data_IF_133840404415
#
_entry.id   IF_133840404415
#
_cell.length_a   1.000
_cell.length_b   1.000
_cell.length_c   1.000
_cell.angle_alpha   90.00
_cell.angle_beta   90.00
_cell.angle_gamma   90.00
#
_symmetry.space_group_name_H-M   'P 1'
#
loop_
_entity.id
_entity.type
_entity.pdbx_description
1 polymer ?
#
# COMPACT_ATOMS: atom_id res chain seq x y z
N UNK A 1 -4.28 1.58 -13.34
CA UNK A 1 -5.70 1.03 -12.86
C UNK A 1 -6.12 -0.23 -12.85
N UNK A 2 -6.17 -0.72 -14.09
CA UNK A 2 -5.97 -2.52 -14.33
C UNK A 2 -5.81 -3.07 -13.72
N UNK A 3 -4.76 -3.23 -13.16
CA UNK A 3 -3.77 -3.20 -12.49
C UNK A 3 -3.72 -3.76 -10.79
N UNK A 4 -3.95 -2.64 -10.18
CA UNK A 4 -4.84 -2.19 -8.79
C UNK A 4 -6.11 -3.51 -8.78
N UNK A 5 -6.37 -3.70 -10.13
CA UNK A 5 -7.70 -4.64 -9.84
C UNK A 5 -7.38 -6.13 -10.15
N UNK A 6 -6.49 -6.56 -10.21
CA UNK A 6 -5.98 -7.81 -10.22
C UNK A 6 -5.77 -8.22 -11.52
N UNK A 7 -5.65 -7.66 -12.27
CA UNK A 7 -4.85 -7.97 -13.96
C UNK A 7 -3.24 -7.78 -13.87
N UNK A 8 -2.84 -8.95 -14.57
CA UNK A 8 -1.19 -8.62 -14.47
C UNK A 8 -0.50 -7.58 -14.99
N UNK A 9 0.94 -7.32 -14.58
CA UNK A 9 1.54 -6.36 -15.50
C UNK A 9 1.65 -6.92 -16.74
N UNK A 10 1.91 -7.89 -16.86
CA UNK A 10 1.90 -8.55 -18.85
C UNK A 10 0.87 -7.85 -19.92
N UNK A 11 -0.43 -7.80 -19.00
CA UNK A 11 -1.78 -7.53 -19.84
C UNK A 11 -2.04 -5.39 -19.63
N UNK A 12 -1.03 -4.96 -18.46
CA UNK A 12 -1.15 -3.80 -18.53
C UNK A 12 0.25 -2.86 -18.79
N UNK A 13 0.47 -2.81 -17.61
CA UNK A 13 2.01 -1.70 -17.90
C UNK A 13 2.93 -2.36 -18.69
N UNK A 14 3.29 -3.41 -18.80
CA UNK A 14 4.35 -3.70 -19.54
C UNK A 14 3.79 -4.26 -21.13
N UNK A 15 2.54 -3.66 -21.75
CA UNK A 15 2.17 -3.33 -22.59
C UNK A 15 2.47 -2.11 -23.13
N UNK A 16 3.65 -1.31 -22.58
CA UNK A 16 3.72 0.30 -22.72
C UNK A 16 5.31 -0.08 -23.51
N UNK A 17 5.36 0.52 -24.68
CA UNK A 17 6.50 0.41 -25.28
C UNK A 17 7.46 1.48 -24.51
N UNK A 18 7.00 2.36 -23.88
CA UNK A 18 8.09 3.36 -23.34
C UNK A 18 8.58 3.09 -21.60
N UNK A 19 7.38 2.02 -21.52
CA UNK A 19 8.02 1.24 -19.96
C UNK A 19 9.00 0.44 -20.77
N UNK A 20 8.98 -0.37 -21.64
CA UNK A 20 9.67 -1.60 -22.08
C UNK A 20 10.96 -0.93 -21.98
N UNK A 21 10.87 0.45 -23.09
CA UNK A 21 12.68 1.13 -22.94
C UNK A 21 13.08 1.15 -21.70
N UNK A 22 12.30 2.26 -20.72
CA UNK A 22 13.16 2.75 -19.32
C UNK A 22 13.33 1.43 -18.49
N UNK A 23 12.84 0.03 -18.82
CA UNK A 23 12.89 -0.86 -18.31
C UNK A 23 14.06 -2.07 -18.52
N UNK A 24 14.65 -2.11 -19.49
CA UNK A 24 15.33 -3.40 -20.22
C UNK A 24 16.20 -3.02 -21.22
N UNK A 25 17.58 -3.26 -20.89
CA UNK A 25 18.04 -3.54 -19.33
C UNK A 25 17.60 -2.74 -18.11
N UNK A 26 17.41 -3.69 -17.07
CA UNK A 26 17.40 -3.17 -15.71
C UNK A 26 17.86 -1.67 -15.43
N UNK A 27 17.65 -0.51 -14.93
CA UNK A 27 19.03 0.58 -15.23
C UNK A 27 19.11 0.52 -13.63
N UNK A 28 20.27 0.60 -13.94
CA UNK A 28 21.38 0.74 -12.46
C UNK A 28 21.12 2.05 -11.67
N UNK A 29 20.71 3.74 -12.27
CA UNK A 29 20.45 4.45 -12.21
C UNK A 29 19.65 5.40 -13.04
N UNK A 30 18.99 6.59 -12.44
CA UNK A 30 18.65 7.58 -12.91
C UNK A 30 18.90 7.50 -14.65
N UNK A 31 20.06 8.03 -14.92
CA UNK A 31 20.69 8.61 -16.40
C UNK A 31 20.69 6.70 -17.12
N UNK A 32 20.38 5.74 -16.58
CA UNK A 32 20.34 4.70 -17.70
C UNK A 32 18.78 4.23 -17.83
N UNK A 33 17.86 5.03 -17.44
CA UNK A 33 16.31 4.87 -17.47
C UNK A 33 16.05 6.24 -18.37
N UNK A 34 16.50 6.24 -19.77
CA UNK A 34 16.00 6.75 -21.10
C UNK A 34 15.25 5.81 -21.79
N UNK A 35 14.58 6.59 -22.89
CA UNK A 35 13.94 5.96 -23.87
C UNK A 35 14.78 5.46 -25.04
N UNK A 36 15.77 5.87 -25.73
CA UNK A 36 16.99 5.91 -26.65
C UNK A 36 18.28 5.98 -25.90
N UNK A 37 18.84 4.70 -26.17
CA UNK A 37 20.35 4.16 -25.77
C UNK A 37 21.47 4.94 -26.16
N UNK A 38 21.27 5.04 -27.79
CA UNK A 38 22.24 5.80 -29.03
C UNK A 38 22.78 7.20 -28.27
N UNK A 39 23.78 7.48 -27.51
CA UNK A 39 24.38 8.64 -27.52
C UNK A 39 24.50 9.47 -28.65
N UNK A 40 24.44 9.06 -29.83
CA UNK A 40 24.34 9.61 -30.80
C UNK A 40 22.63 10.23 -31.21
N UNK A 41 22.20 9.93 -30.63
CA UNK A 41 20.61 10.38 -30.68
C UNK A 41 20.74 11.45 -29.90
N UNK A 42 19.63 12.19 -30.78
CA UNK A 42 19.39 13.54 -29.71
C UNK A 42 17.91 13.23 -29.12
N UNK A 43 17.21 11.68 -29.78
CA UNK A 43 15.96 12.25 -29.32
C UNK A 43 15.17 12.13 -27.67
N UNK A 44 16.25 11.94 -26.74
CA UNK A 44 16.13 12.20 -25.57
C UNK A 44 15.88 13.55 -24.80
N UNK A 45 16.56 14.20 -25.50
CA UNK A 45 16.57 15.86 -25.47
C UNK A 45 15.39 16.69 -25.80
N UNK A 46 14.73 15.93 -26.88
CA UNK A 46 13.33 16.51 -27.38
C UNK A 46 12.43 16.73 -26.01
N UNK A 47 11.76 18.01 -25.85
CA UNK A 47 10.90 18.51 -24.55
C UNK A 47 9.69 17.64 -23.96
N UNK A 48 9.21 16.85 -25.16
CA UNK A 48 8.07 16.38 -24.19
C UNK A 48 8.56 14.23 -24.32
N UNK A 49 9.51 14.26 -24.57
CA UNK A 49 10.28 12.95 -24.36
C UNK A 49 10.73 12.76 -22.87
N UNK A 50 11.25 14.39 -22.75
CA UNK A 50 12.03 14.13 -21.32
C UNK A 50 10.39 14.42 -20.44
N UNK A 51 9.09 14.63 -20.53
CA UNK A 51 8.21 14.86 -19.80
C UNK A 51 7.46 13.68 -19.71
N UNK A 52 7.49 12.69 -20.77
CA UNK A 52 6.76 11.69 -20.47
C UNK A 52 7.58 10.63 -20.12
N UNK A 53 9.00 11.33 -20.33
CA UNK A 53 9.98 10.01 -19.23
C UNK A 53 9.87 10.26 -17.88
N UNK A 54 9.62 11.37 -17.69
CA UNK A 54 9.48 11.77 -15.95
C UNK A 54 8.37 11.33 -15.36
N UNK A 55 7.19 11.15 -16.63
CA UNK A 55 5.81 10.72 -15.61
C UNK A 55 5.83 8.55 -15.94
N UNK A 56 6.59 8.51 -16.81
CA UNK A 56 6.68 6.96 -16.88
C UNK A 56 7.89 6.75 -15.93
N UNK A 57 8.40 7.52 -15.18
CA UNK A 57 9.88 7.24 -14.25
C UNK A 57 8.90 7.30 -12.67
N UNK A 58 7.70 8.32 -12.49
CA UNK A 58 7.21 8.59 -10.80
C UNK A 58 6.35 7.31 -11.15
N UNK A 59 5.32 6.82 -12.39
CA UNK A 59 4.33 5.53 -12.57
C UNK A 59 5.41 4.24 -12.33
N UNK A 60 6.60 4.09 -12.92
CA UNK A 60 6.90 2.74 -12.41
C UNK A 60 7.54 2.27 -10.77
N UNK A 61 7.99 3.85 -10.40
CA UNK A 61 8.46 3.54 -9.10
C UNK A 61 7.07 3.17 -8.25
N UNK A 62 5.97 4.46 -8.52
CA UNK A 62 5.02 4.22 -7.45
C UNK A 62 4.28 2.31 -7.39
N UNK A 63 4.73 2.11 -8.97
CA UNK A 63 4.12 0.49 -9.01
C UNK A 63 5.21 -0.73 -8.12
N UNK A 64 6.36 0.29 -7.97
CA UNK A 64 7.39 -0.86 -6.99
C UNK A 64 6.79 -1.17 -6.08
N UNK A 65 6.82 0.39 -5.29
CA UNK A 65 6.37 0.55 -3.84
C UNK A 65 4.81 -0.48 -4.03
N UNK A 66 3.65 0.02 -4.90
CA UNK A 66 2.61 -1.34 -4.32
C UNK A 66 3.04 -2.42 -4.24
N UNK A 67 4.02 -3.03 -5.74
CA UNK A 67 4.39 -4.49 -5.29
C UNK A 67 4.80 -5.13 -4.28
N UNK A 68 5.98 -3.88 -4.04
CA UNK A 68 6.86 -4.30 -2.41
C UNK A 68 5.79 -4.34 -1.57
N UNK A 69 5.23 -3.21 -1.16
CA UNK A 69 3.82 -3.61 -0.37
C UNK A 69 3.03 -4.99 -0.24
N UNK A 70 2.26 -5.10 -1.37
CA UNK A 70 1.15 -6.33 -1.51
C UNK A 70 2.10 -7.39 -1.11
N UNK A 71 3.58 -7.66 -1.90
CA UNK A 71 4.10 -8.70 -1.42
C UNK A 71 4.59 -8.93 0.25
N UNK A 72 4.36 -7.87 1.23
CA UNK A 72 5.12 -7.85 2.25
C UNK A 72 3.77 -8.08 2.62
N UNK A 73 2.35 -8.05 2.79
CA UNK A 73 1.36 -8.11 3.73
C UNK A 73 0.34 -9.15 3.37
N UNK A 74 -0.47 -9.77 3.74
CA UNK A 74 -1.32 -10.95 3.51
C UNK A 74 -2.48 -10.31 2.47
N UNK A 75 -1.88 -11.10 1.12
CA UNK A 75 -2.79 -11.49 0.37
C UNK A 75 -3.07 -12.49 -0.72
N UNK A 76 -3.84 -12.73 -1.50
CA UNK A 76 -3.74 -14.02 -1.84
C UNK A 76 -3.43 -13.73 -3.52
N UNK A 77 -2.38 -13.99 -3.78
CA UNK A 77 -1.56 -14.02 -5.06
C UNK A 77 -2.73 -14.49 -6.56
N UNK A 78 -2.70 -14.09 -7.69
CA UNK A 78 -3.55 -14.38 -8.82
C UNK A 78 -4.83 -14.16 -8.27
N UNK A 79 -5.69 -13.86 -6.95
CA UNK A 79 -6.82 -13.90 -6.46
C UNK A 79 -7.30 -12.12 -6.16
N UNK A 80 -6.27 -12.26 -5.12
CA UNK A 80 -6.29 -10.57 -5.22
C UNK A 80 -5.59 -9.74 -5.96
N UNK A 81 -4.35 -9.95 -6.24
CA UNK A 81 -3.43 -8.98 -6.78
C UNK A 81 -2.72 -10.15 -7.58
N UNK A 82 -1.76 -9.69 -8.88
CA UNK A 82 -0.68 -10.82 -9.59
C UNK A 82 0.54 -9.68 -8.87
N UNK A 83 1.26 -10.72 -7.88
CA UNK A 83 2.77 -9.58 -7.95
C UNK A 83 3.70 -9.87 -8.96
N UNK A 84 3.75 -10.78 -10.01
CA UNK A 84 4.79 -10.94 -10.64
C UNK A 84 4.98 -9.65 -11.70
N UNK A 85 6.56 -9.73 -11.76
CA UNK A 85 7.22 -8.53 -12.24
C UNK A 85 7.86 -8.77 -13.54
N UNK A 86 7.81 -10.33 -14.50
CA UNK A 86 8.51 -10.97 -15.17
C UNK A 86 9.97 -10.55 -15.23
N UNK A 87 10.79 -10.29 -13.80
CA UNK A 87 12.18 -9.82 -13.42
C UNK A 87 12.19 -8.51 -14.33
N UNK A 88 11.54 -8.05 -14.22
CA UNK A 88 11.56 -6.04 -14.34
C UNK A 88 11.76 -5.79 -12.55
N UNK A 89 12.40 -4.98 -12.76
CA UNK A 89 13.06 -4.49 -11.29
C UNK A 89 11.79 -3.32 -10.44
N UNK A 90 11.01 -2.71 -11.84
CA UNK A 90 10.08 -1.61 -11.42
C UNK A 90 10.90 -0.47 -10.77
N UNK A 91 12.37 -0.20 -11.18
CA UNK A 91 13.07 1.12 -10.92
C UNK A 91 13.24 0.82 -9.55
N UNK A 92 13.45 -0.51 -8.93
CA UNK A 92 14.00 -0.87 -7.41
C UNK A 92 14.98 0.27 -7.07
N UNK A 93 16.08 0.17 -7.90
CA UNK A 93 17.27 0.34 -7.71
C UNK A 93 17.65 1.62 -8.05
N UNK A 94 16.39 2.74 -8.51
CA UNK A 94 16.71 4.52 -8.68
C UNK A 94 16.07 4.65 -7.78
N UNK A 95 16.70 5.48 -7.38
CA UNK A 95 16.25 6.57 -5.87
C UNK A 95 14.78 7.66 -6.41
N UNK A 96 13.57 7.28 -5.07
CA UNK A 96 13.01 7.88 -5.14
C UNK A 96 13.40 9.35 -5.18
N UNK A 97 14.15 10.37 -4.66
CA UNK A 97 14.56 11.46 -4.96
C UNK A 97 14.95 11.99 -6.14
N UNK A 98 16.35 11.10 -6.99
CA UNK A 98 16.16 11.21 -8.26
C UNK A 98 14.92 11.51 -9.46
N UNK A 99 14.19 10.76 -9.07
CA UNK A 99 13.19 10.71 -9.93
C UNK A 99 11.64 12.03 -9.53
N UNK A 100 11.83 12.18 -8.40
CA UNK A 100 11.21 13.06 -8.28
C UNK A 100 11.62 14.81 -8.99
N UNK A 101 13.44 14.52 -8.32
CA UNK A 101 13.95 15.72 -9.03
C UNK A 101 13.76 15.88 -10.70
N UNK A 102 13.40 14.82 -11.31
CA UNK A 102 13.40 14.64 -12.71
C UNK A 102 11.57 14.69 -13.28
N UNK A 103 10.84 14.42 -12.30
CA UNK A 103 9.90 15.40 -12.16
C UNK A 103 9.58 16.84 -11.88
N UNK A 104 10.25 17.65 -11.43
CA UNK A 104 10.69 18.66 -11.02
C UNK A 104 10.97 19.26 -12.11
N UNK A 105 12.11 18.78 -12.79
CA UNK A 105 12.87 19.19 -13.86
C UNK A 105 11.63 19.49 -15.34
N UNK A 106 10.99 18.00 -15.79
CA UNK A 106 9.63 18.17 -16.54
C UNK A 106 8.87 19.19 -16.51
N UNK A 107 8.48 19.25 -14.89
CA UNK A 107 7.89 20.89 -15.07
C UNK A 107 8.44 22.16 -14.91
N UNK A 108 9.52 22.38 -14.89
CA UNK A 108 10.24 23.26 -14.92
C UNK A 108 10.23 23.82 -16.42
N UNK A 109 10.87 22.85 -16.98
CA UNK A 109 10.48 22.62 -18.73
C UNK A 109 9.21 23.01 -19.35
N UNK A 110 8.54 22.36 -18.83
CA UNK A 110 6.84 22.61 -19.04
C UNK A 110 6.69 24.22 -19.21
N UNK A 111 6.87 25.27 -17.91
CA UNK A 111 6.85 26.42 -17.19
C UNK A 111 7.89 27.75 -18.48
N UNK A 112 8.82 26.94 -18.73
CA UNK A 112 9.65 27.64 -19.89
C UNK A 112 9.30 27.74 -21.10
N UNK A 113 8.02 25.94 -21.76
CA UNK A 113 7.82 26.12 -23.35
C UNK A 113 6.54 27.13 -22.81
N UNK A 114 6.12 27.12 -22.00
CA UNK A 114 4.58 28.08 -21.87
C UNK A 114 5.48 29.75 -21.98
N UNK A 115 6.11 29.87 -21.53
CA UNK A 115 6.87 31.59 -21.00
C UNK A 115 7.27 31.69 -22.71
N UNK A 116 7.87 30.85 -23.38
CA UNK A 116 8.56 30.55 -25.11
C UNK A 116 7.46 30.94 -25.99
N UNK A 117 7.07 32.50 -26.30
CA UNK A 117 6.36 32.68 -27.65
C UNK A 117 6.73 31.83 -28.86
N UNK A 118 8.00 31.55 -29.25
CA UNK A 118 8.13 31.12 -30.01
C UNK A 118 7.61 29.21 -30.58
N UNK A 119 7.62 28.61 -29.09
CA UNK A 119 6.34 27.84 -29.60
C UNK A 119 5.19 27.45 -29.95
N UNK A 120 4.68 26.68 -30.76
CA UNK A 120 3.63 25.77 -30.68
C UNK A 120 2.55 25.13 -29.57
N UNK A 121 3.01 25.28 -28.45
CA UNK A 121 2.25 24.70 -27.40
C UNK A 121 1.25 25.01 -26.90
N UNK A 122 -0.03 24.91 -27.18
CA UNK A 122 -1.33 25.28 -26.76
C UNK A 122 -0.80 25.66 -25.30
N UNK A 123 -1.46 26.21 -24.30
CA UNK A 123 -1.38 26.37 -22.90
C UNK A 123 -2.26 25.27 -21.69
N UNK A 124 -3.01 24.89 -22.15
CA UNK A 124 -4.20 24.06 -21.94
C UNK A 124 -3.16 22.70 -22.19
N UNK A 125 -2.46 22.69 -22.76
CA UNK A 125 -1.86 21.05 -23.33
C UNK A 125 -0.81 21.19 -22.16
N UNK A 126 -0.12 22.08 -21.84
CA UNK A 126 0.88 22.25 -20.91
C UNK A 126 0.22 22.38 -19.51
N UNK A 127 -0.88 23.24 -18.80
CA UNK A 127 -1.47 22.70 -17.60
C UNK A 127 -1.90 21.31 -17.87
N UNK A 128 -2.65 20.87 -18.72
CA UNK A 128 -2.60 19.38 -18.75
C UNK A 128 -1.71 18.17 -18.47
N UNK A 129 -0.47 18.75 -18.96
CA UNK A 129 0.53 17.73 -18.97
C UNK A 129 1.64 18.41 -17.03
N UNK A 130 1.24 19.38 -16.81
CA UNK A 130 1.89 19.44 -15.72
C UNK A 130 1.02 18.93 -14.08
N UNK A 131 -1.04 19.37 -14.53
CA UNK A 131 -1.48 18.13 -13.67
C UNK A 131 -1.28 16.49 -14.05
N UNK A 132 -0.61 15.88 -14.83
CA UNK A 132 -0.42 14.22 -15.48
C UNK A 132 0.94 14.35 -14.16
N UNK A 133 2.00 15.11 -14.11
CA UNK A 133 3.24 14.95 -13.66
C UNK A 133 2.91 15.71 -11.93
N UNK A 134 2.12 16.33 -11.58
CA UNK A 134 2.00 16.42 -10.57
C UNK A 134 1.25 15.02 -9.72
N UNK A 135 0.11 14.74 -10.19
CA UNK A 135 -0.22 13.49 -9.88
C UNK A 135 0.75 12.23 -9.60
N UNK A 136 1.94 12.15 -10.74
CA UNK A 136 2.73 11.45 -10.57
C UNK A 136 3.56 11.81 -9.25
N UNK A 137 3.97 12.48 -8.71
CA UNK A 137 5.05 13.44 -7.71
C UNK A 137 3.91 12.96 -6.18
N UNK A 138 2.74 13.34 -6.24
CA UNK A 138 1.90 12.67 -5.34
C UNK A 138 1.32 11.61 -4.83
N UNK A 139 1.15 11.02 -6.00
CA UNK A 139 0.78 8.94 -5.84
C UNK A 139 2.36 8.28 -5.35
N UNK A 140 3.57 9.08 -5.76
CA UNK A 140 4.85 8.31 -5.41
C UNK A 140 5.37 8.95 -3.31
N UNK A 141 4.73 9.77 -3.09
CA UNK A 141 4.61 10.47 -2.13
C UNK A 141 3.74 9.33 -1.57
N UNK A 142 2.03 9.25 -1.64
CA UNK A 142 1.47 8.82 -1.07
C UNK A 142 2.08 7.48 -0.95
N UNK A 143 2.62 6.51 -1.75
CA UNK A 143 3.37 5.10 -1.82
C UNK A 143 4.39 5.04 -0.78
N UNK A 144 4.96 6.28 -0.17
CA UNK A 144 6.15 6.20 1.08
C UNK A 144 5.36 6.98 2.21
N UNK A 145 4.34 7.56 2.44
CA UNK A 145 3.54 7.47 3.68
C UNK A 145 3.13 6.75 5.04
N UNK A 146 3.73 5.45 4.55
CA UNK A 146 3.71 4.86 5.92
C UNK A 146 5.22 5.21 6.74
N UNK A 147 5.90 5.97 5.70
CA UNK A 147 7.69 5.91 6.88
C UNK A 147 6.96 7.27 7.78
N UNK A 148 5.59 7.98 7.53
CA UNK A 148 5.12 8.75 8.46
C UNK A 148 4.22 8.27 9.28
N UNK A 149 4.06 6.67 9.66
CA UNK A 149 3.12 6.29 10.79
C UNK A 149 3.45 6.62 11.92
N UNK A 150 4.08 7.56 12.41
CA UNK A 150 4.18 8.69 14.17
C UNK A 150 3.80 9.61 13.94
N UNK A 151 3.27 10.05 12.55
CA UNK A 151 2.98 11.71 12.11
C UNK A 151 1.58 11.69 10.89
N UNK A 152 0.55 11.15 11.71
CA UNK A 152 -0.53 10.79 10.92
C UNK A 152 -0.51 12.33 9.81
N UNK A 153 -0.90 13.52 10.46
CA UNK A 153 -0.65 14.46 9.61
C UNK A 153 -0.34 14.66 8.52
N UNK A 154 1.35 14.30 8.56
CA UNK A 154 2.14 14.07 7.48
C UNK A 154 1.77 12.88 6.12
N UNK A 155 1.28 11.82 6.68
CA UNK A 155 0.82 10.69 6.19
C UNK A 155 -0.56 11.10 5.35
N UNK A 156 -1.35 11.89 5.92
CA UNK A 156 -2.32 12.30 5.13
C UNK A 156 -2.49 13.53 3.79
N UNK A 157 -0.99 13.88 3.89
CA UNK A 157 -0.66 15.33 3.18
C UNK A 157 -1.06 14.86 1.54
N UNK A 158 -0.40 13.75 0.91
CA UNK A 158 -0.34 13.54 0.03
C UNK A 158 -1.93 12.61 -0.81
N UNK A 159 -2.21 12.31 0.16
CA UNK A 159 -4.01 12.00 -0.22
C UNK A 159 -4.73 12.96 -0.07
N UNK A 160 -4.38 13.90 0.44
CA UNK A 160 -5.25 14.71 0.49
C UNK A 160 -5.15 15.91 -0.76
N UNK A 161 -3.93 16.24 -0.55
CA UNK A 161 -3.46 16.44 -2.10
C UNK A 161 -4.01 16.34 -3.59
N UNK A 162 -3.66 14.81 -3.30
CA UNK A 162 -4.28 13.83 -4.64
C UNK A 162 -5.96 13.94 -4.90
N UNK A 163 -6.47 13.84 -4.01
CA UNK A 163 -8.08 14.45 -3.80
C UNK A 163 -8.50 15.92 -4.72
N UNK A 164 -7.07 16.68 -4.10
CA UNK A 164 -7.77 18.25 -4.56
C UNK A 164 -7.61 18.12 -5.98
N UNK A 165 -6.54 17.55 -6.60
CA UNK A 165 -5.96 17.44 -7.78
C UNK A 165 -7.17 16.97 -8.68
N UNK A 166 -7.32 15.91 -8.79
CA UNK A 166 -8.30 15.05 -9.53
C UNK A 166 -9.68 16.02 -9.95
N UNK A 167 -10.43 16.92 -9.78
CA UNK A 167 -11.09 18.07 -10.66
C UNK A 167 -10.33 18.36 -11.58
N UNK A 168 -8.96 19.11 -11.80
CA UNK A 168 -8.34 19.31 -12.61
C UNK A 168 -7.81 18.39 -13.61
N UNK A 169 -7.58 16.87 -13.16
CA UNK A 169 -7.03 15.83 -14.13
C UNK A 169 -8.49 15.62 -14.93
N UNK A 170 -9.75 15.63 -14.45
CA UNK A 170 -10.68 15.21 -15.08
C UNK A 170 -10.76 16.53 -15.81
N UNK A 171 -10.99 17.38 -15.60
CA UNK A 171 -11.08 18.85 -16.98
C UNK A 171 -10.43 18.59 -17.86
N UNK A 172 -9.70 18.50 -17.80
CA UNK A 172 -8.03 18.33 -19.14
C UNK A 172 -8.18 16.64 -19.61
N UNK A 173 -9.19 15.74 -19.21
CA UNK A 173 -8.94 15.02 -20.41
C UNK A 173 -9.74 14.63 -21.84
N UNK A 174 -10.58 15.37 -21.86
CA UNK A 174 -10.58 15.91 -23.65
C UNK A 174 -10.00 16.24 -24.48
N UNK A 175 -8.39 16.77 -23.70
CA UNK A 175 -6.87 17.22 -24.34
C UNK A 175 -6.38 15.83 -25.26
N UNK A 176 -6.75 14.78 -24.29
CA UNK A 176 -6.17 13.74 -24.77
C UNK A 176 -6.13 13.00 -26.09
N UNK A 177 -5.47 12.54 -26.66
CA UNK A 177 -5.64 11.53 -27.81
C UNK A 177 -5.22 9.96 -27.13
N UNK A 178 -5.99 8.89 -27.84
CA UNK A 178 -5.60 7.73 -27.77
C UNK A 178 -4.00 7.61 -28.80
N UNK A 179 -3.15 6.85 -28.28
CA UNK A 179 -2.31 6.25 -29.08
C UNK A 179 -1.67 5.12 -28.84
N UNK A 180 -2.83 4.34 -29.92
CA UNK A 180 -2.75 2.96 -29.79
C UNK A 180 -1.29 2.01 -29.93
N UNK A 181 -0.61 2.28 -30.85
CA UNK A 181 0.41 2.23 -31.29
C UNK A 181 1.77 2.35 -30.14
N UNK A 182 1.56 2.82 -29.01
CA UNK A 182 2.32 3.10 -27.59
C UNK A 182 2.22 2.16 -26.59
N UNK A 183 0.89 1.07 -27.33
CA UNK A 183 0.59 -0.03 -26.21
C UNK A 183 0.94 -1.41 -27.52
N UNK A 184 1.47 -2.75 -27.18
CA UNK A 184 1.49 -4.09 -28.12
C UNK A 184 1.36 -5.39 -27.11
N UNK A 185 0.65 -5.92 -27.31
CA UNK A 185 1.06 -7.24 -26.58
C UNK A 185 2.14 -7.98 -27.30
N UNK A 186 2.64 -7.59 -28.56
CA UNK A 186 3.92 -8.59 -28.88
C UNK A 186 5.02 -8.29 -27.39
N UNK A 187 4.42 -7.23 -26.55
CA UNK A 187 5.87 -7.15 -26.07
C UNK A 187 5.71 -8.68 -24.87
N UNK A 188 4.61 -8.54 -24.71
CA UNK A 188 4.56 -9.77 -23.54
C UNK A 188 5.83 -11.46 -24.20
N UNK A 189 5.79 -11.31 -25.34
CA UNK A 189 6.85 -12.50 -26.12
C UNK A 189 8.49 -12.02 -25.10
N UNK A 190 8.58 -11.00 -24.54
CA UNK A 190 10.09 -10.73 -24.32
C UNK A 190 9.86 -10.45 -22.71
N UNK A 191 8.71 -11.00 -22.18
CA UNK A 191 8.72 -10.70 -20.38
C UNK A 191 9.32 -12.26 -20.52
N UNK A 192 9.78 -12.54 -19.38
CA UNK A 192 10.13 -14.13 -18.63
C UNK A 192 8.98 -15.25 -17.93
N UNK A 193 8.23 -15.58 -19.13
CA UNK A 193 6.89 -15.89 -19.27
C UNK A 193 6.71 -17.38 -19.89
N UNK A 194 6.89 -18.39 -19.70
CA UNK A 194 6.15 -19.57 -20.52
C UNK A 194 4.13 -19.45 -21.01
N UNK A 195 3.64 -18.38 -20.03
CA UNK A 195 2.38 -18.35 -20.28
C UNK A 195 2.04 -17.45 -21.98
N UNK A 196 1.06 -18.17 -22.56
CA UNK A 196 0.96 -17.39 -24.01
C UNK A 196 0.54 -15.71 -23.88
N UNK A 197 0.80 -15.13 -24.58
CA UNK A 197 0.10 -13.80 -25.16
C UNK A 197 -1.07 -13.60 -24.57
N UNK A 198 -1.85 -12.85 -23.98
CA UNK A 198 -3.01 -12.75 -23.39
C UNK A 198 -3.51 -11.38 -24.06
N UNK A 199 -4.78 -10.79 -24.66
CA UNK A 199 -5.28 -9.72 -24.77
C UNK A 199 -4.80 -8.15 -23.86
N UNK A 200 -4.85 -7.58 -24.51
CA UNK A 200 -4.43 -6.50 -23.52
C UNK A 200 -5.93 -5.56 -22.62
N UNK A 201 -5.74 -5.02 -21.42
CA UNK A 201 -6.34 -5.14 -20.52
C UNK A 201 -6.37 -3.41 -20.18
N UNK A 202 -7.68 -3.10 -20.77
CA UNK A 202 -7.81 -1.44 -21.35
C UNK A 202 -9.02 -1.06 -20.35
N UNK A 203 -9.32 -0.49 -19.26
CA UNK A 203 -10.39 0.25 -18.82
C UNK A 203 -11.00 1.83 -19.36
N UNK A 204 -12.28 1.90 -19.58
CA UNK A 204 -12.61 2.92 -20.07
C UNK A 204 -12.24 4.07 -18.97
N UNK A 205 -12.37 5.64 -19.49
CA UNK A 205 -11.60 6.76 -18.75
C UNK A 205 -12.49 7.02 -17.18
N UNK A 206 -13.48 6.33 -17.60
CA UNK A 206 -14.45 6.91 -16.13
C UNK A 206 -14.41 5.67 -15.28
N UNK A 207 -14.23 4.60 -15.57
CA UNK A 207 -13.71 3.44 -14.67
C UNK A 207 -12.78 3.26 -14.12
N UNK A 208 -11.67 4.04 -14.73
CA UNK A 208 -10.76 4.03 -14.60
C UNK A 208 -9.99 5.14 -13.56
N UNK A 209 -10.74 6.18 -13.96
CA UNK A 209 -10.78 7.62 -13.02
C UNK A 209 -11.50 7.15 -11.43
N UNK A 210 -12.69 6.38 -11.49
CA UNK A 210 -13.70 6.41 -10.20
C UNK A 210 -12.71 5.71 -9.90
N UNK A 211 -11.91 4.43 -9.79
CA UNK A 211 -10.89 3.43 -9.12
C UNK A 211 -9.74 4.31 -8.34
N UNK A 212 -9.53 5.50 -9.47
CA UNK A 212 -8.31 5.87 -9.03
C UNK A 212 -8.92 7.14 -7.55
N UNK A 213 -10.08 7.62 -8.31
CA UNK A 213 -10.96 8.61 -7.04
C UNK A 213 -10.72 8.51 -5.59
N UNK A 214 -11.63 6.42 -5.58
CA UNK A 214 -11.02 5.85 -5.00
C UNK A 214 -10.52 5.69 -4.25
N UNK A 215 -9.36 4.82 -4.94
CA UNK A 215 -8.05 4.57 -4.01
C UNK A 215 -7.43 5.65 -3.51
N UNK A 216 -7.67 7.26 -4.05
CA UNK A 216 -7.20 8.33 -3.15
C UNK A 216 -7.95 8.93 -1.35
N UNK A 217 -9.58 7.97 -1.78
CA UNK A 217 -10.16 8.49 -0.32
C UNK A 217 -10.52 7.35 0.52
N UNK A 218 -10.33 6.63 -0.13
CA UNK A 218 -10.08 5.13 0.86
C UNK A 218 -8.78 5.08 1.85
N UNK A 219 -7.34 5.72 0.73
CA UNK A 219 -6.12 5.97 1.08
C UNK A 219 -6.12 7.03 2.04
N UNK A 220 -6.96 8.22 1.98
CA UNK A 220 -6.84 8.89 3.12
C UNK A 220 -7.67 8.62 4.21
N UNK A 221 -8.91 8.24 4.37
CA UNK A 221 -9.64 7.13 5.19
C UNK A 221 -8.81 6.37 5.79
N UNK A 222 -8.20 5.75 5.53
CA UNK A 222 -7.04 4.59 6.14
C UNK A 222 -6.29 5.08 7.18
N UNK A 223 -5.33 6.50 6.83
CA UNK A 223 -4.53 7.00 8.05
C UNK A 223 -5.66 7.36 9.49
N UNK A 224 -6.80 7.43 9.47
CA UNK A 224 -7.73 7.42 10.19
C UNK A 224 -7.44 6.49 11.52
N UNK A 225 -6.95 5.34 11.06
CA UNK A 225 -6.72 4.20 12.04
C UNK A 225 -5.71 4.56 12.84
N UNK A 226 -4.73 5.53 12.52
CA UNK A 226 -3.57 5.87 13.43
C UNK A 226 -4.15 6.63 14.86
N UNK A 227 -5.38 7.29 14.42
CA UNK A 227 -5.91 8.06 15.67
C UNK A 227 -6.58 6.70 16.49
N UNK A 228 -5.93 5.74 17.26
CA UNK A 228 -6.28 4.85 18.14
C UNK A 228 -6.75 5.51 19.46
N UNK A 229 -8.28 4.46 19.61
CA UNK A 229 -8.96 4.83 21.11
C UNK A 229 -9.02 3.49 21.68
N UNK A 230 -9.37 2.90 21.18
CA UNK A 230 -9.81 1.47 22.20
C UNK A 230 -9.56 0.38 20.82
N UNK A 231 -9.46 -0.79 21.78
CA UNK A 231 -9.39 -1.92 20.80
C UNK A 231 -11.14 -2.13 19.96
N UNK A 232 -12.09 -1.83 20.24
CA UNK A 232 -13.39 -1.95 19.66
C UNK A 232 -13.46 -1.29 18.90
N UNK A 233 -13.26 -0.17 18.82
CA UNK A 233 -13.28 1.16 17.51
C UNK A 233 -12.22 0.73 16.52
N UNK A 234 -11.02 0.47 16.71
CA UNK A 234 -10.20 -0.37 15.95
C UNK A 234 -10.89 -1.08 15.10
N UNK A 235 -11.39 -2.74 15.79
CA UNK A 235 -12.05 -3.56 15.32
C UNK A 235 -13.42 -3.10 14.48
N UNK A 236 -14.11 -2.29 15.45
CA UNK A 236 -15.42 -1.54 13.82
C UNK A 236 -14.57 -0.70 13.33
N UNK A 237 -13.73 -0.33 13.32
CA UNK A 237 -13.35 0.79 11.99
C UNK A 237 -12.93 -0.17 11.21
N UNK A 238 -12.10 -1.06 11.11
CA UNK A 238 -11.62 -2.02 10.11
C UNK A 238 -12.38 -2.96 9.42
N UNK A 239 -13.26 -3.28 10.51
CA UNK A 239 -14.39 -4.11 9.82
C UNK A 239 -15.20 -3.28 8.99
N UNK A 240 -16.09 -2.24 9.25
CA UNK A 240 -16.33 -1.18 8.68
C UNK A 240 -15.98 -1.05 7.50
N UNK A 241 -15.00 -0.61 7.16
CA UNK A 241 -13.83 0.06 5.88
C UNK A 241 -13.37 -1.59 5.22
N UNK A 242 -13.64 -2.49 5.21
CA UNK A 242 -13.97 -3.65 4.39
C UNK A 242 -15.08 -3.87 4.00
N UNK A 243 -16.15 -3.88 4.93
CA UNK A 243 -17.44 -3.67 4.67
C UNK A 243 -17.88 -2.98 3.31
N UNK A 244 -17.19 -2.15 2.53
CA UNK A 244 -17.35 -1.10 1.97
C UNK A 244 -17.86 -2.20 0.38
N UNK A 245 -18.61 -1.22 -0.32
CA UNK A 245 -19.12 -1.39 -1.64
C UNK A 245 -18.88 -0.65 -2.55
N UNK A 246 -18.19 -0.51 -3.86
CA UNK A 246 -17.20 -2.09 -4.04
C UNK A 246 -16.18 -1.62 -2.61
N UNK A 247 -15.57 -2.86 -2.71
CA UNK A 247 -14.66 -3.38 -1.37
C UNK A 247 -13.37 -2.32 -2.30
N UNK A 248 -12.41 -1.90 -1.21
CA UNK A 248 -11.54 -1.48 -1.08
C UNK A 248 -10.26 -1.63 -1.90
N UNK A 249 -9.37 -1.46 -2.90
CA UNK A 249 -8.31 -2.07 -3.51
C UNK A 249 -7.58 -2.37 -2.94
N UNK A 250 -6.87 -3.39 -3.96
CA UNK A 250 -5.80 -4.41 -2.98
C UNK A 250 -4.92 -3.47 -2.10
N UNK A 251 -4.28 -2.62 -3.13
CA UNK A 251 -3.02 -2.03 -1.93
C UNK A 251 -3.18 -1.14 -0.73
N UNK A 252 -4.91 -0.86 -0.71
CA UNK A 252 -5.27 0.09 0.37
C UNK A 252 -5.58 -0.59 1.62
N UNK A 253 -6.04 -2.12 1.09
CA UNK A 253 -6.13 -3.33 2.02
C UNK A 253 -5.05 -3.43 2.58
N UNK A 254 -3.69 -3.60 1.69
CA UNK A 254 -2.23 -4.05 2.50
C UNK A 254 -1.65 -2.67 2.37
N UNK A 255 -1.93 -1.78 2.82
CA UNK A 255 -1.69 -0.42 3.47
C UNK A 255 -2.25 -0.52 4.53
N UNK A 256 -3.56 -0.58 4.80
CA UNK A 256 -4.05 -0.80 6.37
C UNK A 256 -3.29 -1.58 7.64
N UNK A 257 -2.97 -3.09 6.72
CA UNK A 257 -2.07 -3.36 7.26
C UNK A 257 -1.05 -3.66 7.62
N UNK A 258 -0.03 -2.90 7.14
CA UNK A 258 1.00 -2.07 7.39
C UNK A 258 1.06 -1.11 8.98
N UNK A 259 -0.26 -0.38 8.60
CA UNK A 259 -0.58 0.38 9.96
C UNK A 259 -1.16 -0.04 11.02
N UNK A 260 -1.57 -1.05 10.87
CA UNK A 260 -2.43 -2.00 12.01
C UNK A 260 -0.84 -2.38 12.35
N UNK A 261 -0.03 -3.15 11.80
CA UNK A 261 1.32 -3.99 12.06
C UNK A 261 2.37 -3.54 11.49
N UNK A 262 3.37 -2.79 12.10
CA UNK A 262 4.99 -2.60 11.38
C UNK A 262 5.75 -2.96 12.37
N UNK A 263 6.90 -3.84 11.96
CA UNK A 263 7.95 -4.33 12.77
C UNK A 263 7.64 -4.27 14.77
N UNK A 264 6.56 -5.06 14.38
CA UNK A 264 5.76 -6.10 15.98
C UNK A 264 5.27 -4.74 16.59
N UNK A 265 5.30 -3.46 15.92
CA UNK A 265 4.58 -2.42 16.69
C UNK A 265 3.08 -2.16 16.37
N UNK A 266 2.09 -1.81 17.36
CA UNK A 266 1.11 -1.79 16.57
C UNK A 266 0.40 -0.37 16.73
N UNK A 267 -0.03 0.04 15.44
CA UNK A 267 -0.09 1.65 15.16
C UNK A 267 1.35 2.43 15.34
N UNK A 268 2.56 1.86 15.32
CA UNK A 268 3.21 2.83 15.32
C UNK A 268 3.71 2.89 16.70
N UNK A 269 2.97 2.48 17.88
CA UNK A 269 3.23 3.03 19.35
C UNK A 269 3.03 1.85 20.28
N UNK A 270 2.13 0.91 19.93
CA UNK A 270 1.68 -0.10 21.23
C UNK A 270 1.99 -1.08 20.97
N UNK A 271 2.43 -1.79 21.98
CA UNK A 271 2.68 -3.44 21.78
C UNK A 271 1.78 -4.03 21.86
N UNK A 272 1.63 -5.69 20.85
CA UNK A 272 0.58 -6.39 20.87
C UNK A 272 0.57 -6.85 22.44
N UNK A 273 1.08 -6.64 23.37
CA UNK A 273 0.44 -7.03 25.10
C UNK A 273 -0.43 -6.00 25.14
N UNK A 274 -0.40 -4.91 25.19
CA UNK A 274 -1.26 -3.30 25.18
C UNK A 274 -2.92 -3.33 24.67
N UNK A 275 -2.73 -4.35 23.20
CA UNK A 275 -3.52 -4.09 22.49
C UNK A 275 -4.51 -5.39 22.97
N UNK A 276 -4.11 -6.89 23.68
CA UNK A 276 -4.47 -7.82 24.44
C UNK A 276 -5.04 -6.93 25.85
N UNK A 277 -4.65 -6.63 26.26
CA UNK A 277 -4.47 -6.03 27.78
C UNK A 277 -6.22 -5.61 27.63
N UNK A 278 -5.54 -4.46 26.79
CA UNK A 278 -7.08 -3.25 26.59
C UNK A 278 -8.33 -3.90 26.38
N UNK A 279 -7.74 -5.18 24.77
CA UNK A 279 -9.46 -5.95 24.91
C UNK A 279 -9.90 -6.29 26.19
N UNK A 280 -8.99 -7.62 26.96
CA UNK A 280 -8.98 -7.99 27.62
C UNK A 280 -9.81 -7.48 28.69
N UNK A 281 -9.38 -6.37 29.10
CA UNK A 281 -10.28 -5.12 30.40
C UNK A 281 -11.56 -4.59 29.58
N UNK A 282 -11.40 -4.17 28.40
CA UNK A 282 -12.99 -3.88 28.10
C UNK A 282 -13.89 -5.06 28.01
N UNK A 283 -14.26 -6.21 27.65
CA UNK A 283 -14.53 -7.12 27.29
C UNK A 283 -14.50 -8.06 28.51
N UNK A 284 -13.87 -8.41 29.21
CA UNK A 284 -13.88 -9.68 30.15
C UNK A 284 -13.54 -9.24 31.38
N UNK A 285 -12.44 -8.78 31.39
CA UNK A 285 -11.54 -8.34 32.72
C UNK A 285 -11.85 -6.56 33.21
N UNK A 286 -12.70 -6.23 33.43
CA UNK A 286 -12.50 -4.66 33.73
C UNK A 286 -12.34 -4.43 35.22
N UNK A 287 -11.01 -3.57 35.50
CA UNK A 287 -10.69 -3.35 36.58
C UNK A 287 -9.74 -4.89 37.22
N UNK A 288 -9.57 -5.80 36.57
CA UNK A 288 -8.87 -7.04 37.32
C UNK A 288 -7.84 -6.88 37.43
N UNK A 289 -7.37 -7.61 38.73
CA UNK A 289 -5.87 -7.35 39.31
C UNK A 289 -4.90 -8.60 38.01
N UNK A 290 -5.52 -9.15 37.45
CA UNK A 290 -4.62 -9.81 36.27
C UNK A 290 -4.28 -9.11 35.74
N UNK A 291 -4.35 -7.61 35.10
CA UNK A 291 -4.20 -6.73 34.30
C UNK A 291 -3.08 -6.08 35.09
N UNK A 292 -2.86 -5.59 35.96
CA UNK A 292 -2.35 -4.98 36.88
C UNK A 292 -0.82 -5.08 36.63
N UNK A 293 -0.19 -4.03 35.54
CA UNK A 293 1.31 -3.93 35.66
C UNK A 293 1.98 -4.08 37.02
N UNK A 294 1.61 -3.63 38.29
CA UNK A 294 2.22 -4.02 39.64
C UNK A 294 2.80 -5.15 39.59
N UNK A 295 1.61 -6.05 39.15
CA UNK A 295 2.23 -7.59 39.74
C UNK A 295 3.48 -7.76 38.32
N UNK A 296 4.05 -7.60 37.54
CA UNK A 296 5.49 -7.30 36.93
C UNK A 296 6.56 -6.87 37.28
N UNK A 297 6.04 -6.07 38.43
CA UNK A 297 7.22 -5.33 39.22
C UNK A 297 7.81 -6.71 40.22
N UNK A 298 7.03 -7.34 40.54
CA UNK A 298 7.33 -8.65 41.84
C UNK A 298 8.43 -9.46 41.79
N UNK A 299 9.13 -9.84 42.16
CA UNK A 299 10.26 -10.97 41.36
C UNK A 299 10.30 -11.71 42.95
N UNK A 300 9.71 -11.93 43.66
CA UNK A 300 9.10 -12.95 44.64
C UNK A 300 8.69 -13.99 44.16
N UNK A 301 9.39 -15.14 44.02
CA UNK A 301 8.87 -16.11 43.24
C UNK A 301 7.57 -17.29 43.73
N UNK A 302 7.43 -16.81 45.11
CA UNK A 302 6.09 -17.26 46.15
C UNK A 302 4.88 -15.86 46.12
N UNK A 303 5.25 -15.03 46.14
CA UNK A 303 4.07 -14.25 45.74
C UNK A 303 2.94 -14.25 44.44
N UNK A 304 1.90 -14.82 45.35
CA UNK A 304 0.71 -14.66 44.05
C UNK A 304 0.63 -14.09 42.85
N UNK A 305 1.04 -12.56 43.29
CA UNK A 305 1.23 -11.71 42.07
C UNK A 305 2.50 -11.76 40.52
N UNK A 306 2.97 -12.39 41.68
CA UNK A 306 4.61 -13.27 40.45
C UNK A 306 4.10 -14.45 39.56
N UNK A 307 2.94 -14.81 40.28
CA UNK A 307 2.16 -16.26 39.76
C UNK A 307 1.38 -15.83 38.56
N UNK A 308 0.93 -14.89 39.10
CA UNK A 308 0.01 -13.78 37.97
C UNK A 308 0.27 -13.57 36.81
N UNK A 309 1.40 -13.12 37.22
CA UNK A 309 2.09 -12.31 36.06
C UNK A 309 2.95 -13.07 35.16
N UNK A 310 3.38 -14.06 35.59
CA UNK A 310 3.79 -15.02 34.85
C UNK A 310 2.63 -16.11 33.83
N UNK A 311 1.69 -15.99 34.70
CA UNK A 311 1.07 -17.06 33.76
C UNK A 311 0.22 -16.06 32.45
N UNK A 312 0.31 -14.73 32.99
CA UNK A 312 -0.52 -13.56 32.38
C UNK A 312 0.31 -13.53 31.35
N UNK A 313 1.84 -14.00 31.12
CA UNK A 313 2.53 -13.77 29.60
C UNK A 313 2.83 -14.41 29.48
N UNK A 314 2.89 -16.34 29.68
CA UNK A 314 2.73 -16.96 29.02
C UNK A 314 1.12 -17.08 28.42
N UNK A 315 0.12 -16.45 28.92
CA UNK A 315 -1.36 -16.59 27.80
C UNK A 315 -0.90 -15.26 26.76
N UNK A 316 -0.58 -13.92 26.94
CA UNK A 316 -0.21 -13.55 26.04
C UNK A 316 0.41 -13.73 24.83
N UNK A 317 2.18 -14.70 25.24
CA UNK A 317 2.78 -14.89 24.30
C UNK A 317 1.80 -16.23 22.86
N UNK A 318 1.18 -16.54 24.23
CA UNK A 318 0.26 -17.73 22.97
C UNK A 318 -1.09 -17.20 22.35
N UNK A 319 -1.84 -16.01 22.90
CA UNK A 319 -2.47 -15.54 22.50
C UNK A 319 -2.53 -14.20 21.20
N UNK A 320 -0.96 -13.73 21.22
CA UNK A 320 -0.67 -12.72 20.17
C UNK A 320 -0.65 -13.19 18.79
N UNK A 321 -0.21 -14.07 18.18
CA UNK A 321 -0.47 -14.46 16.98
C UNK A 321 -1.67 -14.73 16.56
N UNK A 322 -2.70 -15.64 17.04
CA UNK A 322 -4.23 -15.33 16.64
C UNK A 322 -5.12 -14.29 16.87
N UNK A 323 -4.49 -13.32 17.86
CA UNK A 323 -5.16 -12.15 17.77
C UNK A 323 -4.58 -10.95 16.50
N UNK A 324 -3.64 -11.07 16.48
CA UNK A 324 -2.64 -10.10 15.44
C UNK A 324 -3.71 -10.97 13.83
N UNK A 325 -3.87 -12.42 13.50
CA UNK A 325 -4.23 -12.88 12.40
C UNK A 325 -5.58 -12.48 12.27
N UNK A 326 -6.37 -11.95 13.35
CA UNK A 326 -7.60 -11.96 13.34
C UNK A 326 -7.65 -10.46 12.43
N UNK A 327 -6.99 -9.06 12.86
CA UNK A 327 -7.05 -8.46 12.36
C UNK A 327 -6.48 -8.48 10.74
N UNK A 328 -5.49 -8.81 10.49
CA UNK A 328 -4.91 -9.49 8.90
C UNK A 328 -5.70 -10.00 8.52
N UNK A 329 -7.08 -11.22 8.92
CA UNK A 329 -8.07 -11.67 8.08
C UNK A 329 -8.88 -11.16 7.53
N UNK A 330 -8.86 -9.45 8.61
CA UNK A 330 -10.20 -8.96 8.26
C UNK A 330 -10.02 -7.89 7.29
N UNK A 331 -9.12 -7.92 6.81
CA UNK A 331 -8.40 -7.03 5.50
C UNK A 331 -7.85 -7.74 4.31
N UNK A 332 -8.41 -9.47 4.13
CA UNK A 332 -8.02 -9.90 3.25
C UNK A 332 -9.71 -9.67 2.16
N UNK A 333 -9.85 -10.59 1.33
CA UNK A 333 -11.37 -10.46 0.75
C UNK A 333 -12.39 -11.29 1.34
N UNK A 334 -13.48 -10.74 1.29
CA UNK A 334 -14.74 -11.01 2.35
C UNK A 334 -14.74 -12.49 2.05
N UNK A 335 -14.63 -13.59 1.21
CA UNK A 335 -15.10 -14.74 0.58
C UNK A 335 -13.50 -15.38 1.95
N UNK A 336 -12.56 -15.18 1.45
CA UNK A 336 -11.33 -15.59 2.01
C UNK A 336 -11.49 -15.11 3.81
N UNK A 337 -11.57 -13.92 4.06
CA UNK A 337 -12.08 -13.62 5.37
C UNK A 337 -12.56 -15.09 6.16
N UNK A 338 -13.75 -15.35 5.59
CA UNK A 338 -14.56 -16.09 6.26
C UNK A 338 -13.96 -17.72 6.48
N UNK A 339 -12.86 -18.08 5.52
CA UNK A 339 -12.23 -19.22 5.71
C UNK A 339 -10.66 -19.08 6.53
N UNK A 340 -10.41 -18.29 6.81
CA UNK A 340 -9.09 -17.41 7.29
C UNK A 340 -10.10 -17.19 8.85
N UNK A 341 -11.37 -17.26 9.16
CA UNK A 341 -11.84 -17.13 10.91
C UNK A 341 -12.16 -18.50 11.56
N UNK A 342 -12.86 -19.35 10.82
CA UNK A 342 -12.62 -20.54 11.44
C UNK A 342 -11.18 -21.30 11.45
N UNK A 343 -9.70 -20.91 11.28
CA UNK A 343 -8.92 -21.89 11.99
C UNK A 343 -8.36 -20.68 13.20
N UNK A 344 -8.52 -19.18 12.82
CA UNK A 344 -7.91 -18.53 13.95
C UNK A 344 -9.01 -18.69 15.42
N UNK A 345 -10.15 -19.01 15.22
CA UNK A 345 -11.01 -19.16 16.61
C UNK A 345 -10.55 -20.28 17.08
N UNK A 346 -10.54 -21.27 15.89
CA UNK A 346 -10.25 -22.55 16.99
C UNK A 346 -9.20 -22.98 17.71
N UNK A 347 -8.17 -22.37 16.80
CA UNK A 347 -7.00 -22.08 18.24
C UNK A 347 -6.54 -21.10 19.75
N UNK A 348 -7.70 -20.04 19.16
CA UNK A 348 -8.05 -19.11 20.57
C UNK A 348 -8.95 -19.98 21.56
N UNK A 349 -9.90 -20.76 21.34
CA UNK A 349 -10.61 -21.88 21.76
C UNK A 349 -9.61 -22.63 22.54
N UNK A 350 -8.76 -23.33 22.20
CA UNK A 350 -7.86 -23.64 22.88
C UNK A 350 -7.00 -23.51 23.70
N UNK A 351 -6.10 -22.61 23.52
CA UNK A 351 -4.98 -21.24 24.27
C UNK A 351 -6.16 -21.08 25.87
N UNK A 352 -7.28 -20.56 25.50
CA UNK A 352 -8.10 -20.39 26.62
C UNK A 352 -8.21 -20.88 27.55
N UNK A 353 -9.10 -22.34 27.20
CA UNK A 353 -9.43 -23.87 28.35
C UNK A 353 -8.02 -24.49 28.97
N UNK A 354 -6.94 -23.56 28.85
CA UNK A 354 -5.28 -24.17 28.96
C UNK A 354 -5.10 -23.20 29.95
N UNK A 355 -4.92 -22.19 29.64
CA UNK A 355 -4.63 -21.25 31.08
C UNK A 355 -6.10 -21.09 32.20
N UNK A 356 -7.06 -20.69 31.98
CA UNK A 356 -8.26 -21.27 32.74
C UNK A 356 -7.80 -22.44 33.67
N UNK A 357 -7.48 -23.11 32.97
CA UNK A 357 -7.21 -24.78 33.61
C UNK A 357 -5.53 -24.46 35.21
N UNK A 358 -4.92 -23.78 34.17
CA UNK A 358 -3.51 -24.00 35.54
C UNK A 358 -3.87 -22.98 36.54
N UNK A 359 -4.28 -21.21 36.12
CA UNK A 359 -4.80 -20.48 37.10
C UNK A 359 -6.11 -21.13 38.64
N UNK A 360 -6.90 -21.86 37.88
CA UNK A 360 -7.72 -22.19 38.96
C UNK A 360 -7.29 -23.71 40.01
N UNK A 361 -6.50 -24.32 39.23
CA UNK A 361 -5.36 -25.29 40.15
C UNK A 361 -4.46 -24.50 40.87
N UNK A 362 -3.78 -23.07 40.45
CA UNK A 362 -2.71 -22.12 41.76
C UNK A 362 -3.70 -21.48 42.40
N UNK A 363 -4.92 -21.52 42.29
CA UNK A 363 -5.96 -20.85 43.62
C UNK A 363 -6.52 -21.85 44.16
N UNK A 364 -6.23 -23.42 44.20
CA UNK A 364 -7.02 -24.26 44.55
C UNK A 364 -6.48 -24.74 45.31
N UNK A 365 -4.74 -24.53 45.45
CA UNK A 365 -4.23 -25.02 46.47
C UNK A 365 -3.55 -24.06 47.85
N UNK A 366 -4.76 -23.08 47.69
CA UNK A 366 -4.80 -22.50 49.11
C UNK A 366 -5.97 -23.07 49.90
#
# INVERSE_FOLDING_TARGET
MSWHLGYPLSQTLFTSVYVEALSMPNPVGIEQAIFVRDPKDKANDQPMLQVLRAYCLGLLKACGYVNERVRAEHSYEEEDFVTNTYNRTLLANVSTDAIRTAITEAKGLLQRLRSDASHSYRAEVIDALEVRLELRDIFLQATECPQYIKEPNLAQIPWQQGISLLPALKSTHHLCKPVDDSFSAKLQRKLASTIPPRPIVQLGFDDAFGNLTRLFQDGLEIIGVLHYTDTQCLQTCVSAFQSKKPQPLVYVRTLLQTFLFDAMEVLGSMSIRQLIDDDLSIITLPASPLLDRLNDEIEVVHDPRFIVSQQMEFFRQRAAQPFLDTYCVLCVRIAVAYEGHYVTLSALGIIFKSTQRKLIKSFKHR
#
